data_IF_481185077840
#
_entry.id   IF_481185077840
#
_cell.length_a   1.000
_cell.length_b   1.000
_cell.length_c   1.000
_cell.angle_alpha   90.00
_cell.angle_beta   90.00
_cell.angle_gamma   90.00
#
_symmetry.space_group_name_H-M   'P 1'
#
loop_
_entity.id
_entity.type
_entity.pdbx_description
1 polymer ?
#
# COMPACT_ATOMS: atom_id res chain seq x y z
N UNK A 1 1.24 5.73 23.75
CA UNK A 1 1.46 4.16 23.04
C UNK A 1 2.73 4.58 21.51
N UNK A 2 1.99 5.19 21.09
CA UNK A 2 3.62 4.96 19.92
C UNK A 2 4.66 6.66 20.39
N UNK A 3 3.90 7.85 21.02
CA UNK A 3 4.42 8.47 21.38
C UNK A 3 5.54 8.80 22.33
N UNK A 4 5.89 7.45 23.13
CA UNK A 4 5.98 7.01 24.32
C UNK A 4 7.43 6.68 24.35
N UNK A 5 7.73 6.52 22.56
CA UNK A 5 9.28 5.80 22.52
C UNK A 5 8.93 4.23 22.60
N UNK A 6 8.09 3.86 22.05
CA UNK A 6 7.85 2.11 21.84
C UNK A 6 8.30 2.02 20.36
N UNK A 7 8.95 1.84 20.20
CA UNK A 7 9.70 1.24 18.69
C UNK A 7 9.60 0.13 18.53
N UNK A 8 9.02 -0.66 19.10
CA UNK A 8 8.43 -2.04 18.71
C UNK A 8 7.31 -2.63 18.72
N UNK A 9 6.66 -2.01 17.82
CA UNK A 9 5.12 -2.20 17.84
C UNK A 9 4.59 -3.10 16.45
N UNK A 10 3.32 -3.72 16.52
CA UNK A 10 2.76 -4.23 15.74
C UNK A 10 1.15 -4.00 15.70
N UNK A 11 0.66 -4.14 14.49
CA UNK A 11 -1.27 -3.47 14.65
C UNK A 11 -1.73 -5.15 14.37
N UNK A 12 -2.15 -5.32 15.32
CA UNK A 12 -2.82 -6.59 14.93
C UNK A 12 -3.41 -7.65 14.18
N UNK A 13 -4.01 -6.88 13.16
CA UNK A 13 -5.09 -7.42 12.44
C UNK A 13 -4.13 -6.72 10.69
N UNK A 14 -3.14 -6.04 11.00
CA UNK A 14 -2.67 -5.72 9.48
C UNK A 14 -2.50 -6.83 8.27
N UNK A 15 -1.31 -7.27 9.28
CA UNK A 15 -0.16 -8.15 8.31
C UNK A 15 -1.53 -9.63 7.81
N UNK A 16 -2.38 -9.81 8.38
CA UNK A 16 -3.37 -10.83 8.33
C UNK A 16 -4.27 -10.36 7.19
N UNK A 17 -4.87 -8.76 7.22
CA UNK A 17 -5.44 -7.96 6.19
C UNK A 17 -4.63 -8.25 4.57
N UNK A 18 -3.32 -7.51 5.07
CA UNK A 18 -2.54 -7.56 3.93
C UNK A 18 -2.06 -9.00 3.14
N UNK A 19 -1.70 -10.37 3.72
CA UNK A 19 -2.20 -11.41 3.40
C UNK A 19 -3.41 -11.50 2.57
N UNK A 20 -4.05 -11.51 2.90
CA UNK A 20 -5.56 -11.58 2.52
C UNK A 20 -6.10 -10.63 1.21
N UNK A 21 -5.21 -9.85 1.01
CA UNK A 21 -5.03 -8.78 -0.12
C UNK A 21 -4.43 -9.67 -1.22
N UNK A 22 -3.30 -9.75 -1.08
CA UNK A 22 -2.25 -10.64 -2.18
C UNK A 22 -3.13 -11.91 -2.48
N UNK A 23 -3.93 -12.74 -1.35
CA UNK A 23 -4.20 -13.77 -2.28
C UNK A 23 -5.31 -13.38 -3.21
N UNK A 24 -6.51 -12.37 -2.84
CA UNK A 24 -7.67 -11.93 -3.52
C UNK A 24 -6.82 -11.55 -5.12
N UNK A 25 -5.63 -10.73 -5.14
CA UNK A 25 -5.03 -10.16 -6.44
C UNK A 25 -4.64 -11.49 -7.14
N UNK A 26 -4.52 -12.53 -6.48
CA UNK A 26 -4.28 -13.85 -6.96
C UNK A 26 -5.13 -14.58 -7.90
N UNK A 27 -6.30 -14.64 -7.03
CA UNK A 27 -7.49 -15.09 -7.28
C UNK A 27 -8.07 -14.29 -8.48
N UNK A 28 -7.76 -13.40 -8.79
CA UNK A 28 -8.47 -12.48 -9.78
C UNK A 28 -7.59 -12.56 -10.64
N UNK A 29 -6.60 -12.66 -11.14
CA UNK A 29 -5.58 -13.57 -12.26
C UNK A 29 -4.44 -12.81 -12.46
N UNK A 30 -4.07 -11.92 -11.29
CA UNK A 30 -2.49 -11.46 -11.30
C UNK A 30 -1.53 -12.60 -10.65
N UNK A 31 -0.22 -12.19 -11.12
CA UNK A 31 0.91 -13.06 -11.32
C UNK A 31 0.91 -13.43 -9.43
N UNK A 32 1.77 -14.54 -9.10
CA UNK A 32 1.78 -15.07 -7.69
C UNK A 32 3.07 -13.43 -6.92
N UNK A 33 4.21 -13.33 -8.22
CA UNK A 33 5.14 -12.45 -7.90
C UNK A 33 4.93 -10.80 -8.14
N UNK A 34 3.94 -10.46 -8.61
CA UNK A 34 3.72 -9.39 -8.59
C UNK A 34 2.54 -8.99 -7.48
N UNK A 35 1.51 -9.98 -7.22
CA UNK A 35 0.96 -9.61 -5.91
C UNK A 35 1.51 -9.61 -4.49
N UNK A 36 2.80 -10.54 -4.98
CA UNK A 36 4.04 -10.44 -3.68
C UNK A 36 4.46 -8.93 -3.87
N UNK A 37 5.13 -8.92 -4.66
CA UNK A 37 5.31 -6.93 -5.12
C UNK A 37 4.50 -5.93 -4.59
N UNK A 38 3.27 -6.01 -4.41
CA UNK A 38 1.83 -5.23 -4.63
C UNK A 38 1.70 -5.23 -3.10
N UNK A 39 1.62 -6.30 -2.12
CA UNK A 39 1.88 -6.62 -0.83
C UNK A 39 3.07 -5.41 -0.48
N UNK A 40 4.15 -6.30 -0.69
CA UNK A 40 5.08 -5.44 -0.53
C UNK A 40 5.54 -3.77 -0.07
N UNK A 41 5.03 -3.28 -1.33
CA UNK A 41 5.23 -1.62 -1.83
C UNK A 41 4.40 -1.49 -0.88
N UNK A 42 2.59 -1.78 -0.67
CA UNK A 42 1.43 -1.31 0.80
C UNK A 42 2.24 -1.48 1.63
N UNK A 43 2.65 -2.60 2.13
CA UNK A 43 3.50 -2.45 3.63
C UNK A 43 4.54 -1.51 3.81
N UNK A 44 5.22 -1.52 2.91
CA UNK A 44 6.17 -0.13 2.91
C UNK A 44 5.75 1.77 3.33
N UNK A 45 4.24 2.14 2.20
CA UNK A 45 3.99 2.97 2.21
C UNK A 45 3.29 3.31 3.25
N UNK A 46 2.19 2.09 3.59
CA UNK A 46 1.36 2.44 4.83
C UNK A 46 2.06 2.66 6.24
N UNK A 47 3.11 1.72 6.49
CA UNK A 47 4.10 1.94 7.71
C UNK A 47 4.93 3.57 7.37
N UNK A 48 5.04 3.91 6.50
CA UNK A 48 5.53 5.24 6.62
C UNK A 48 4.80 6.59 6.64
N UNK A 49 2.84 6.17 5.86
CA UNK A 49 1.90 6.94 5.70
C UNK A 49 1.82 7.07 8.06
N UNK A 50 1.99 5.83 8.17
CA UNK A 50 1.80 5.76 9.80
C UNK A 50 2.44 6.61 10.92
N UNK A 51 3.72 6.49 10.32
CA UNK A 51 4.59 7.52 11.24
C UNK A 51 4.83 8.87 10.62
N UNK A 52 4.27 9.11 9.53
CA UNK A 52 3.91 10.42 9.33
C UNK A 52 3.08 11.63 9.82
N UNK A 53 1.99 10.18 10.13
CA UNK A 53 0.52 10.60 10.74
C UNK A 53 0.47 10.66 12.31
N UNK A 54 1.27 10.25 12.23
CA UNK A 54 1.81 10.16 14.20
C UNK A 54 1.95 11.37 14.70
N UNK A 55 0.42 12.28 15.84
CA UNK A 55 0.96 13.42 15.77
C UNK A 55 2.31 13.57 16.77
N UNK A 56 2.91 14.96 16.39
CA UNK A 56 4.14 15.13 17.43
C UNK A 56 3.40 15.93 18.19
N UNK A 57 2.17 16.75 18.27
CA UNK A 57 1.30 16.81 19.65
C UNK A 57 -0.07 15.95 19.73
N UNK A 58 -0.64 15.39 20.58
CA UNK A 58 -1.83 15.21 21.26
C UNK A 58 -3.45 15.72 20.04
N UNK A 59 -3.72 15.19 19.50
CA UNK A 59 -4.85 15.48 18.81
C UNK A 59 -5.78 14.09 18.14
N UNK A 60 -6.01 12.91 19.09
CA UNK A 60 -6.81 12.12 18.83
C UNK A 60 -7.47 11.51 17.12
N UNK A 61 -8.63 12.68 18.01
CA UNK A 61 -9.69 12.86 16.70
C UNK A 61 -9.40 13.61 15.20
N UNK A 62 -8.01 13.85 15.01
CA UNK A 62 -7.75 14.44 13.49
C UNK A 62 -6.91 13.06 12.71
N UNK A 63 -6.51 12.12 13.70
CA UNK A 63 -5.32 10.98 13.10
C UNK A 63 -6.49 10.35 12.24
N UNK A 64 -7.96 9.98 12.70
CA UNK A 64 -8.80 9.03 11.61
C UNK A 64 -9.10 9.52 10.85
N UNK A 65 -9.79 11.20 10.33
CA UNK A 65 -9.36 11.99 9.15
C UNK A 65 -8.11 11.84 8.33
N UNK A 66 -7.12 11.52 9.02
CA UNK A 66 -5.73 12.18 8.20
C UNK A 66 -5.74 10.82 7.86
N UNK A 67 -5.74 9.50 8.37
CA UNK A 67 -5.91 8.24 8.10
C UNK A 67 -6.51 7.62 6.80
N UNK A 68 -7.38 8.40 6.55
CA UNK A 68 -8.69 8.25 5.64
C UNK A 68 -7.86 8.83 4.45
N UNK A 69 -7.36 10.45 4.84
CA UNK A 69 -7.29 11.18 3.45
C UNK A 69 -5.76 10.49 2.63
N UNK A 70 -5.07 10.38 4.08
CA UNK A 70 -3.69 9.82 3.02
C UNK A 70 -3.62 7.78 2.42
N UNK A 71 -4.91 7.44 3.11
CA UNK A 71 -5.05 5.96 2.61
C UNK A 71 -5.77 6.25 0.77
N UNK A 72 -6.42 7.65 0.60
CA UNK A 72 -6.81 7.68 -0.51
C UNK A 72 -5.30 8.46 -1.55
N UNK A 73 -5.31 8.75 -0.90
CA UNK A 73 -3.58 9.83 -1.75
C UNK A 73 -2.86 8.56 -1.99
N UNK A 74 -3.18 7.36 -1.42
CA UNK A 74 -2.09 5.73 -1.46
C UNK A 74 -2.47 4.66 -2.55
N UNK A 75 -4.31 5.21 -2.51
CA UNK A 75 -5.01 4.32 -3.83
C UNK A 75 -4.99 5.10 -5.14
N UNK A 76 -4.87 6.51 -5.04
CA UNK A 76 -4.45 7.01 -6.32
C UNK A 76 -2.92 7.17 -6.78
N UNK A 77 -2.19 6.88 -6.11
CA UNK A 77 -0.68 6.63 -6.15
C UNK A 77 -0.64 4.88 -7.90
N UNK A 78 -1.40 4.51 -6.15
CA UNK A 78 -1.35 2.38 -7.01
C UNK A 78 -2.11 2.68 -8.00
N UNK A 79 -3.02 3.10 -8.36
CA UNK A 79 -3.31 3.12 -9.38
C UNK A 79 -2.98 3.89 -10.54
N UNK A 80 -2.59 4.79 -10.60
CA UNK A 80 -1.21 5.53 -11.29
C UNK A 80 -0.64 4.27 -11.96
N UNK A 81 0.31 4.11 -10.67
CA UNK A 81 1.40 3.09 -10.88
C UNK A 81 0.98 2.03 -11.76
N UNK A 82 -0.49 1.23 -11.76
CA UNK A 82 -0.59 0.16 -12.24
C UNK A 82 -1.10 0.26 -13.66
N UNK A 83 -1.77 1.72 -14.04
CA UNK A 83 -1.99 2.33 -15.21
C UNK A 83 -0.61 1.90 -16.33
N UNK A 84 0.56 2.52 -15.70
CA UNK A 84 1.56 2.56 -15.90
C UNK A 84 2.43 1.28 -16.26
N UNK A 85 2.28 0.29 -15.81
CA UNK A 85 2.54 -0.73 -15.57
C UNK A 85 2.18 -1.84 -17.24
N UNK A 86 1.04 -1.12 -16.82
CA UNK A 86 0.15 -2.05 -18.14
C UNK A 86 -0.16 -1.00 -19.15
N UNK A 87 0.35 -0.18 -19.52
CA UNK A 87 0.75 0.99 -20.81
C UNK A 87 2.19 0.34 -21.07
N UNK A 88 3.39 0.24 -20.63
CA UNK A 88 4.34 0.10 -20.74
C UNK A 88 4.67 -1.78 -21.03
N UNK A 89 3.91 -2.58 -20.42
CA UNK A 89 3.83 -3.61 -20.82
C UNK A 89 3.04 -4.10 -22.33
N UNK A 90 2.03 -3.44 -22.72
CA UNK A 90 1.57 -2.54 -24.44
C UNK A 90 2.32 -2.40 -25.13
N UNK A 91 3.27 -1.39 -24.80
CA UNK A 91 4.81 -0.89 -25.58
C UNK A 91 5.46 -1.74 -25.28
N UNK A 92 6.31 -2.71 -24.88
CA UNK A 92 6.72 -4.23 -25.40
C UNK A 92 6.36 -4.92 -26.21
N UNK A 93 5.05 -5.33 -26.69
CA UNK A 93 4.60 -6.13 -27.39
C UNK A 93 4.05 -5.92 -28.76
N UNK A 94 3.89 -4.51 -28.96
CA UNK A 94 4.13 -4.17 -29.93
C UNK A 94 5.12 -3.58 -30.81
N UNK A 95 6.35 -4.16 -30.21
CA UNK A 95 7.92 -3.73 -30.40
C UNK A 95 8.29 -5.40 -31.50
N UNK A 96 7.79 -6.47 -31.31
CA UNK A 96 8.09 -7.38 -31.54
C UNK A 96 7.15 -7.92 -32.78
N UNK A 97 6.25 -7.45 -33.40
CA UNK A 97 5.76 -7.79 -34.34
C UNK A 97 6.05 -7.34 -35.72
N UNK A 98 6.85 -6.75 -35.86
CA UNK A 98 7.41 -6.37 -36.90
C UNK A 98 9.24 -6.90 -37.64
#
# INVERSE_FOLDING_TARGET
>A
MLNHGVTSYSRETFLGALDLGRQLLISLGMHPHQATRAQKHFNKLDNTMLEELMPQHSDEKNLALRAKEARKELEEIFDREMENERQSSHFWNKRDEH
#
